data_IF_113324514651
#
_entry.id   IF_113324514651
#
_cell.length_a   1.000
_cell.length_b   1.000
_cell.length_c   1.000
_cell.angle_alpha   90.00
_cell.angle_beta   90.00
_cell.angle_gamma   90.00
#
_symmetry.space_group_name_H-M   'P 1'
#
loop_
_entity.id
_entity.type
_entity.pdbx_description
1 polymer ?
#
# COMPACT_ATOMS: atom_id res chain seq x y z
N UNK A 1 15.93 -29.99 77.38
CA UNK A 1 16.74 -30.36 76.69
C UNK A 1 16.07 -30.48 75.35
N UNK A 2 15.85 -29.83 74.06
CA UNK A 2 15.08 -29.80 73.07
C UNK A 2 14.43 -30.80 72.38
N UNK A 3 13.02 -30.20 72.75
CA UNK A 3 11.90 -30.83 71.57
C UNK A 3 12.16 -30.58 70.00
N UNK A 4 12.13 -31.72 69.46
CA UNK A 4 12.41 -31.76 68.04
C UNK A 4 10.47 -32.15 66.96
N UNK A 5 9.99 -30.68 66.62
CA UNK A 5 8.85 -30.63 65.74
C UNK A 5 9.82 -31.12 64.48
N UNK A 6 8.88 -32.19 63.90
CA UNK A 6 8.50 -32.93 62.67
C UNK A 6 7.60 -31.70 61.97
N UNK A 7 8.15 -31.21 60.97
CA UNK A 7 7.82 -30.35 59.76
C UNK A 7 7.16 -31.38 58.51
N UNK A 8 5.88 -31.69 58.50
CA UNK A 8 5.58 -32.93 56.84
C UNK A 8 5.57 -31.56 56.07
N UNK A 9 5.66 -31.95 55.06
CA UNK A 9 6.03 -30.43 53.82
C UNK A 9 5.04 -31.22 52.96
N UNK A 10 3.98 -30.90 52.63
CA UNK A 10 3.13 -31.51 51.61
C UNK A 10 3.45 -30.95 49.96
N UNK A 11 3.57 -31.71 49.29
CA UNK A 11 3.93 -30.91 47.25
C UNK A 11 2.93 -30.40 47.47
N UNK A 12 3.06 -29.12 47.17
CA UNK A 12 2.32 -27.95 46.42
C UNK A 12 2.16 -28.36 44.44
N UNK A 13 1.10 -29.48 44.11
CA UNK A 13 1.23 -28.85 42.68
C UNK A 13 0.50 -27.97 41.89
N UNK A 14 1.39 -26.82 41.64
CA UNK A 14 0.62 -26.06 40.89
C UNK A 14 0.47 -26.19 39.37
N UNK A 15 -1.20 -26.38 38.84
CA UNK A 15 -1.55 -26.86 38.07
C UNK A 15 -1.77 -25.39 37.11
N UNK A 16 -0.87 -25.54 35.90
CA UNK A 16 -0.75 -24.50 35.03
C UNK A 16 -1.65 -24.47 34.44
N UNK A 17 -2.51 -23.38 34.31
CA UNK A 17 -3.59 -22.93 33.43
C UNK A 17 -3.19 -22.40 32.38
N UNK A 18 -3.63 -23.42 31.41
CA UNK A 18 -2.89 -23.19 29.72
C UNK A 18 -4.26 -22.51 29.68
N UNK A 19 -4.13 -20.83 29.56
CA UNK A 19 -5.68 -19.85 29.39
C UNK A 19 -5.42 -19.85 27.45
N UNK A 20 -5.76 -20.93 27.29
CA UNK A 20 -6.06 -20.94 25.84
C UNK A 20 -7.27 -19.72 25.28
N UNK A 21 -6.76 -18.14 25.65
CA UNK A 21 -7.52 -17.22 25.09
C UNK A 21 -7.49 -17.85 23.24
N UNK A 22 -8.79 -17.96 23.06
CA UNK A 22 -9.33 -17.81 22.05
C UNK A 22 -9.52 -16.36 21.72
N UNK A 23 -8.34 -15.89 20.40
CA UNK A 23 -8.39 -14.75 19.90
C UNK A 23 -9.93 -14.36 19.25
N UNK A 24 -9.95 -13.34 19.81
CA UNK A 24 -11.53 -12.63 20.02
C UNK A 24 -11.24 -12.15 18.60
N UNK A 25 -12.58 -12.19 17.36
CA UNK A 25 -12.51 -12.16 16.10
C UNK A 25 -12.37 -10.78 16.03
N UNK A 26 -11.66 -10.31 15.28
CA UNK A 26 -10.99 -8.65 14.46
C UNK A 26 -12.78 -7.99 14.35
N UNK A 27 -12.63 -6.86 14.92
CA UNK A 27 -14.15 -6.26 14.80
C UNK A 27 -14.10 -5.85 12.93
N UNK A 28 -14.93 -5.77 12.66
CA UNK A 28 -15.31 -5.37 11.32
C UNK A 28 -14.80 -3.60 11.31
N UNK A 29 -14.17 -3.01 10.31
CA UNK A 29 -13.85 -1.81 9.78
C UNK A 29 -13.85 -1.59 8.87
N UNK A 30 -13.44 -0.44 7.94
CA UNK A 30 -13.18 0.02 6.76
C UNK A 30 -12.16 0.78 6.32
N UNK A 31 -11.49 1.00 5.43
CA UNK A 31 -10.21 1.95 5.15
C UNK A 31 -10.84 3.07 3.68
N UNK A 32 -10.53 3.91 3.29
CA UNK A 32 -10.69 4.64 2.18
C UNK A 32 -9.59 4.96 1.65
N UNK A 33 -9.85 5.07 0.02
CA UNK A 33 -8.49 5.13 -1.05
C UNK A 33 -9.05 6.34 -1.77
N UNK A 34 -8.08 7.43 -1.34
CA UNK A 34 -8.45 8.86 -2.26
C UNK A 34 -7.80 8.22 -3.84
N UNK A 35 -8.20 8.11 -4.95
CA UNK A 35 -7.76 7.83 -5.94
C UNK A 35 -6.75 8.74 -6.66
N UNK A 36 -5.94 8.80 -7.77
CA UNK A 36 -4.74 10.06 -7.58
C UNK A 36 -5.71 11.30 -8.30
N UNK A 37 -6.19 11.96 -7.35
CA UNK A 37 -7.01 13.26 -7.78
C UNK A 37 -6.55 14.19 -8.81
N UNK A 38 -5.64 14.26 -8.97
CA UNK A 38 -4.58 15.06 -10.41
C UNK A 38 -4.70 14.93 -11.71
N UNK A 39 -5.31 13.51 -12.07
CA UNK A 39 -5.49 13.07 -13.41
C UNK A 39 -5.71 13.80 -14.22
N UNK A 40 -7.19 14.30 -13.80
CA UNK A 40 -8.07 14.96 -14.76
C UNK A 40 -8.04 16.55 -14.40
N UNK A 41 -7.39 17.21 -13.63
CA UNK A 41 -7.29 18.75 -12.79
C UNK A 41 -6.27 18.31 -11.81
N UNK A 42 -5.46 19.93 -12.17
CA UNK A 42 -4.44 20.48 -10.83
C UNK A 42 -5.76 21.40 -9.97
N UNK A 43 -6.83 21.14 -9.71
CA UNK A 43 -7.50 21.95 -8.67
C UNK A 43 -6.94 21.15 -7.00
N UNK A 44 -6.34 21.88 -6.21
CA UNK A 44 -6.32 21.74 -5.09
C UNK A 44 -7.69 21.92 -4.39
N UNK A 45 -8.86 21.93 -4.88
CA UNK A 45 -10.18 22.22 -4.00
C UNK A 45 -10.52 20.95 -3.87
N UNK A 46 -10.23 20.41 -5.24
CA UNK A 46 -10.39 18.54 -5.41
C UNK A 46 -10.30 17.72 -4.30
N UNK A 47 -8.96 18.00 -4.06
CA UNK A 47 -7.72 17.21 -3.04
C UNK A 47 -8.95 17.19 -1.15
N UNK A 48 -8.77 18.65 -1.24
CA UNK A 48 -9.45 19.06 0.28
C UNK A 48 -10.71 18.25 0.41
N UNK A 49 -11.89 18.66 -0.68
CA UNK A 49 -13.11 17.87 -0.90
C UNK A 49 -13.22 16.13 -0.74
N UNK A 50 -11.95 15.46 -1.66
CA UNK A 50 -11.78 13.92 -1.52
C UNK A 50 -11.67 13.68 0.33
N UNK A 51 -10.67 14.12 0.70
CA UNK A 51 -10.59 14.19 2.23
C UNK A 51 -11.49 14.20 3.15
N UNK A 52 -12.07 15.42 2.87
CA UNK A 52 -13.13 15.59 3.46
C UNK A 52 -14.58 14.32 3.62
N UNK A 53 -14.74 13.71 2.15
CA UNK A 53 -15.81 12.89 1.82
C UNK A 53 -15.68 11.66 2.04
N UNK A 54 -14.24 11.36 1.85
CA UNK A 54 -13.19 10.15 2.26
C UNK A 54 -13.53 10.05 3.76
N UNK A 55 -13.28 11.27 4.65
CA UNK A 55 -13.52 10.81 6.17
C UNK A 55 -15.04 10.66 6.40
N UNK A 56 -16.12 10.89 5.54
CA UNK A 56 -17.69 10.79 6.35
C UNK A 56 -17.90 9.84 6.97
N UNK A 57 -17.43 8.35 6.17
CA UNK A 57 -17.94 7.30 6.72
C UNK A 57 -16.73 6.80 8.08
N UNK A 58 -16.01 7.70 8.35
CA UNK A 58 -15.23 7.91 9.87
C UNK A 58 -13.73 6.39 9.72
N UNK A 59 -13.45 6.24 8.18
CA UNK A 59 -12.87 4.84 8.25
C UNK A 59 -11.39 4.48 9.15
N UNK A 60 -11.04 3.51 9.36
CA UNK A 60 -9.99 3.22 10.19
C UNK A 60 -8.48 3.75 10.16
N UNK A 61 -8.45 4.38 8.41
CA UNK A 61 -6.92 5.28 8.01
C UNK A 61 -7.51 5.27 6.51
N UNK A 62 -7.11 6.82 6.17
CA UNK A 62 -7.10 7.01 4.85
C UNK A 62 -5.70 6.56 3.35
N UNK A 63 -5.77 5.79 2.37
CA UNK A 63 -4.67 5.74 1.86
C UNK A 63 -4.69 7.02 0.40
N UNK A 64 -4.10 7.84 0.38
CA UNK A 64 -4.37 8.76 -0.82
C UNK A 64 -2.65 8.66 -1.87
N UNK A 65 -3.34 8.36 -3.09
CA UNK A 65 -2.52 8.17 -4.22
C UNK A 65 -2.01 9.23 -5.28
N UNK A 66 -0.98 9.56 -5.03
CA UNK A 66 -0.25 11.10 -5.56
C UNK A 66 -0.15 11.79 -5.43
N UNK A 67 0.44 13.25 -5.39
CA UNK A 67 0.85 14.09 -4.76
C UNK A 67 0.15 15.61 -6.03
N UNK A 68 0.36 15.34 -7.18
CA UNK A 68 0.16 16.14 -8.21
C UNK A 68 -0.14 15.56 -9.74
N UNK A 69 -0.35 16.59 -10.38
CA UNK A 69 -0.55 16.71 -11.63
C UNK A 69 0.28 16.06 -12.61
N UNK A 70 0.09 15.80 -13.68
CA UNK A 70 1.31 15.23 -14.55
C UNK A 70 2.13 16.95 -15.29
N UNK A 71 1.00 17.99 -15.24
CA UNK A 71 1.51 19.05 -15.62
C UNK A 71 1.59 20.52 -14.66
N UNK A 72 1.73 19.64 -13.23
CA UNK A 72 2.07 20.17 -12.49
C UNK A 72 3.62 20.72 -12.09
N UNK A 73 4.23 21.35 -11.73
CA UNK A 73 5.51 21.67 -11.96
C UNK A 73 5.61 20.76 -10.15
N UNK A 74 7.32 20.09 -10.51
CA UNK A 74 7.83 19.79 -9.16
C UNK A 74 8.34 20.44 -8.29
N UNK A 75 8.28 21.37 -8.10
CA UNK A 75 8.53 21.98 -7.21
C UNK A 75 8.05 22.12 -5.36
N UNK A 76 9.55 22.82 -4.74
CA UNK A 76 9.29 22.11 -3.52
C UNK A 76 7.91 23.10 -2.86
N UNK A 77 7.72 23.89 -2.98
CA UNK A 77 6.87 25.29 -2.67
C UNK A 77 5.51 24.30 -2.68
N UNK A 78 5.41 23.78 -4.23
CA UNK A 78 4.06 22.65 -4.72
C UNK A 78 3.74 21.20 -3.58
N UNK A 79 4.81 20.38 -3.40
CA UNK A 79 5.29 19.30 -2.81
C UNK A 79 4.44 19.90 -0.80
N UNK A 80 5.09 21.26 -0.64
CA UNK A 80 5.00 21.74 1.27
C UNK A 80 3.61 22.19 1.24
N UNK A 81 2.78 22.87 0.16
CA UNK A 81 1.50 22.91 0.03
C UNK A 81 0.34 21.77 -0.03
N UNK A 82 0.94 20.58 -0.52
CA UNK A 82 0.32 19.42 -0.89
C UNK A 82 0.14 18.18 0.22
N UNK A 83 1.43 18.82 1.16
CA UNK A 83 1.86 18.41 2.35
C UNK A 83 1.04 18.72 3.56
N UNK A 84 0.86 19.90 3.38
CA UNK A 84 -0.20 20.80 4.48
C UNK A 84 -1.63 20.19 4.14
N UNK A 85 -2.10 19.90 3.50
CA UNK A 85 -3.17 19.49 3.18
C UNK A 85 -3.20 17.85 3.45
N UNK A 86 -2.57 17.20 3.16
CA UNK A 86 -2.84 15.95 3.41
C UNK A 86 -2.69 15.65 5.35
N UNK A 87 -1.50 16.26 5.42
CA UNK A 87 -1.53 16.33 6.85
C UNK A 87 -2.63 17.15 7.97
N UNK A 88 -3.40 17.76 7.20
CA UNK A 88 -4.47 18.22 7.63
C UNK A 88 -5.85 17.05 8.03
N UNK A 89 -5.58 16.06 7.22
CA UNK A 89 -6.46 14.91 7.14
C UNK A 89 -6.67 14.43 8.63
N UNK A 90 -8.32 14.58 8.80
CA UNK A 90 -8.61 13.93 10.54
C UNK A 90 -8.50 12.82 10.56
N UNK A 91 -8.31 11.91 9.66
CA UNK A 91 -8.43 10.51 9.95
C UNK A 91 -6.08 10.15 9.79
N UNK A 92 -5.34 8.72 10.17
CA UNK A 92 -4.64 8.55 9.34
C UNK A 92 -4.15 8.31 8.15
N UNK A 93 -3.58 9.22 7.54
CA UNK A 93 -3.42 9.36 5.83
C UNK A 93 -2.36 9.01 5.69
N UNK A 94 -2.03 7.38 4.95
CA UNK A 94 -0.97 6.89 4.27
C UNK A 94 -0.49 7.39 2.75
N UNK A 95 0.21 7.87 2.40
CA UNK A 95 1.10 8.72 1.38
C UNK A 95 1.41 7.55 0.38
N UNK A 96 1.02 7.26 -1.15
CA UNK A 96 1.82 6.67 -1.98
C UNK A 96 2.02 7.18 -3.18
N UNK A 97 3.23 7.36 -3.28
CA UNK A 97 3.79 8.64 -4.48
C UNK A 97 2.93 7.66 -5.37
N UNK A 98 2.76 8.71 -6.67
CA UNK A 98 2.81 8.19 -8.28
C UNK A 98 3.58 8.69 -9.10
N UNK A 99 3.82 8.36 -10.07
CA UNK A 99 4.78 8.46 -11.30
C UNK A 99 4.46 10.20 -11.51
N UNK A 100 3.73 10.49 -11.93
CA UNK A 100 3.11 11.98 -12.04
C UNK A 100 4.21 12.64 -10.96
N UNK A 101 3.99 12.34 -9.63
CA UNK A 101 5.04 12.75 -8.49
C UNK A 101 6.37 13.12 -8.77
N UNK A 102 6.79 12.10 -9.55
CA UNK A 102 8.51 12.04 -9.55
C UNK A 102 9.11 11.51 -10.87
N UNK A 103 8.22 10.38 -10.94
CA UNK A 103 9.32 10.03 -12.58
C UNK A 103 8.93 10.86 -13.90
N UNK A 104 7.61 11.50 -13.48
CA UNK A 104 7.38 12.38 -15.24
C UNK A 104 8.17 13.95 -14.89
N UNK A 105 9.09 14.11 -14.06
CA UNK A 105 9.90 15.32 -14.06
C UNK A 105 10.67 15.71 -14.68
N UNK A 106 11.28 16.46 -14.88
CA UNK A 106 11.99 17.80 -16.14
C UNK A 106 12.19 19.06 -14.98
N UNK A 107 13.78 19.27 -16.04
CA UNK A 107 14.05 20.65 -14.84
C UNK A 107 14.13 21.87 -15.86
N UNK A 108 14.32 22.80 -16.07
CA UNK A 108 14.30 23.75 -16.64
C UNK A 108 15.33 24.01 -17.81
N UNK A 109 16.11 23.03 -18.49
CA UNK A 109 16.72 22.77 -19.42
C UNK A 109 16.31 21.26 -20.29
N UNK A 110 14.83 20.87 -19.63
CA UNK A 110 13.93 19.82 -20.61
C UNK A 110 14.56 18.61 -19.88
N UNK A 111 15.62 18.29 -19.30
CA UNK A 111 16.22 17.15 -18.90
C UNK A 111 15.39 16.78 -17.68
N UNK A 112 15.54 15.01 -17.36
CA UNK A 112 14.77 14.41 -16.35
C UNK A 112 15.81 14.97 -15.00
N UNK A 113 14.86 14.91 -14.01
CA UNK A 113 15.35 15.15 -12.66
C UNK A 113 14.31 14.05 -11.67
N UNK A 114 13.98 12.74 -12.07
CA UNK A 114 13.28 12.19 -11.42
C UNK A 114 13.68 11.70 -10.18
N UNK A 115 15.22 11.38 -9.96
CA UNK A 115 15.52 10.60 -8.81
C UNK A 115 15.87 11.46 -8.43
N UNK A 116 15.96 13.07 -8.06
CA UNK A 116 16.47 13.89 -7.25
C UNK A 116 15.23 14.74 -6.59
N UNK A 117 13.70 14.37 -7.49
CA UNK A 117 12.60 14.58 -6.56
C UNK A 117 11.80 13.49 -6.01
N UNK A 118 12.31 12.39 -6.14
CA UNK A 118 12.03 11.25 -5.64
C UNK A 118 12.44 11.66 -4.09
N UNK A 119 13.72 11.07 -4.29
CA UNK A 119 14.32 12.10 -2.64
C UNK A 119 14.10 13.18 -1.91
N UNK A 120 13.26 14.09 -2.74
CA UNK A 120 12.68 14.93 -2.42
C UNK A 120 11.51 14.89 -1.60
N UNK A 121 10.62 13.82 -2.61
CA UNK A 121 9.24 13.52 -1.99
C UNK A 121 9.47 12.78 -0.79
N UNK A 122 10.49 11.88 -0.90
CA UNK A 122 10.88 10.81 0.50
C UNK A 122 11.39 12.08 1.49
N UNK A 123 12.00 12.89 1.76
CA UNK A 123 12.22 13.83 2.75
C UNK A 123 10.58 14.46 3.25
N UNK A 124 9.98 15.14 2.39
CA UNK A 124 9.11 16.03 2.35
C UNK A 124 7.77 14.87 2.95
N UNK A 125 7.52 14.03 2.55
CA UNK A 125 6.26 13.02 2.93
C UNK A 125 6.96 11.60 3.85
N UNK A 126 7.50 11.49 3.95
CA UNK A 126 8.55 10.43 4.83
C UNK A 126 9.65 10.00 5.41
N UNK A 127 9.54 11.43 6.53
CA UNK A 127 10.52 11.84 7.79
C UNK A 127 10.56 10.79 8.78
N UNK A 128 9.70 10.05 9.36
CA UNK A 128 9.55 9.52 9.89
C UNK A 128 8.83 7.97 9.53
N UNK A 129 8.62 7.64 10.95
CA UNK A 129 7.84 6.42 10.99
C UNK A 129 6.27 6.41 10.87
N UNK A 130 5.63 7.68 11.43
CA UNK A 130 4.24 8.25 11.40
C UNK A 130 3.85 8.24 9.98
N UNK A 131 2.31 8.20 10.01
CA UNK A 131 1.34 8.30 8.76
C UNK A 131 1.09 10.20 8.52
N UNK A 132 0.69 10.56 7.54
CA UNK A 132 0.09 11.53 8.01
C UNK A 132 -1.42 11.88 8.33
N UNK A 133 -1.89 13.10 8.65
CA UNK A 133 -3.33 13.65 9.51
C UNK A 133 -3.00 13.78 10.71
N UNK A 134 -3.68 14.30 11.25
CA UNK A 134 -4.14 14.70 12.45
C UNK A 134 -4.21 13.82 13.83
N UNK A 135 -4.52 12.26 13.47
CA UNK A 135 -4.48 10.89 14.03
C UNK A 135 -3.27 10.37 13.43
N UNK A 136 -2.49 9.86 13.73
CA UNK A 136 -1.23 9.04 13.36
C UNK A 136 -1.17 7.80 13.56
N UNK A 137 -0.88 6.60 12.36
CA UNK A 137 -0.54 5.38 13.34
C UNK A 137 0.77 5.49 12.77
N UNK A 138 1.57 4.58 13.39
CA UNK A 138 2.82 4.20 13.53
C UNK A 138 3.10 2.56 12.05
N UNK A 139 4.02 3.17 11.32
CA UNK A 139 4.37 2.08 10.02
C UNK A 139 5.24 1.65 10.08
N UNK A 140 5.91 0.53 10.05
CA UNK A 140 7.30 0.21 9.49
C UNK A 140 7.53 0.17 8.11
N UNK A 141 8.46 0.74 7.40
CA UNK A 141 9.36 1.22 6.28
C UNK A 141 10.44 0.63 6.35
N UNK A 142 10.46 0.14 4.48
CA UNK A 142 11.08 -0.48 4.43
C UNK A 142 12.89 -0.06 4.78
N UNK A 143 13.03 1.46 4.42
CA UNK A 143 13.84 2.34 5.03
C UNK A 143 14.39 1.60 6.47
N UNK A 144 13.81 1.04 7.53
CA UNK A 144 14.52 0.54 8.77
C UNK A 144 15.23 0.11 8.03
N UNK A 145 15.58 -1.04 7.19
CA UNK A 145 16.02 -1.70 6.70
C UNK A 145 17.67 -1.37 6.52
N UNK A 146 18.86 -1.59 6.77
CA UNK A 146 19.86 -1.08 6.50
C UNK A 146 20.66 -1.22 4.79
N UNK A 147 19.87 -2.14 4.65
CA UNK A 147 20.25 -2.26 2.94
C UNK A 147 19.62 -1.57 2.06
N UNK A 148 18.02 -1.06 2.70
CA UNK A 148 17.20 -0.76 1.85
C UNK A 148 16.95 1.00 2.38
N UNK A 149 17.78 1.65 3.21
CA UNK A 149 17.73 3.12 3.75
C UNK A 149 17.10 4.29 2.79
N UNK A 150 17.23 4.05 1.42
CA UNK A 150 16.73 5.25 0.65
C UNK A 150 15.08 4.64 0.20
N UNK A 151 14.25 3.77 0.89
CA UNK A 151 12.89 3.91 -0.13
C UNK A 151 11.94 3.64 1.47
N UNK A 152 11.77 4.83 1.65
CA UNK A 152 11.17 5.34 2.90
C UNK A 152 9.59 5.08 2.35
N UNK A 153 9.60 5.16 1.08
CA UNK A 153 7.73 5.53 0.56
C UNK A 153 7.16 4.16 0.57
N UNK A 154 8.02 3.08 0.79
CA UNK A 154 7.16 1.51 1.28
C UNK A 154 6.99 1.29 2.66
N UNK A 155 5.76 0.93 3.14
CA UNK A 155 5.36 0.98 4.30
C UNK A 155 4.44 -0.14 4.66
N UNK A 156 4.55 -0.31 5.83
CA UNK A 156 3.74 -1.53 5.86
C UNK A 156 2.81 -1.59 7.13
N UNK A 157 1.43 -1.32 7.57
CA UNK A 157 0.81 -1.40 9.15
C UNK A 157 -0.39 -2.70 9.18
N UNK A 158 -0.54 -3.17 10.08
CA UNK A 158 -1.53 -4.12 10.14
C UNK A 158 -2.91 -3.52 11.14
N UNK A 159 -4.55 -3.91 10.74
CA UNK A 159 -5.16 -3.80 11.35
C UNK A 159 -6.33 -4.68 11.51
N UNK A 160 -6.91 -5.21 12.54
CA UNK A 160 -8.03 -6.58 12.06
C UNK A 160 -7.65 -7.27 11.76
N UNK A 161 -6.21 -8.20 11.93
CA UNK A 161 -5.80 -9.36 10.67
C UNK A 161 -5.61 -9.35 9.68
N UNK A 162 -5.53 -8.17 9.17
CA UNK A 162 -5.05 -7.55 7.83
C UNK A 162 -3.66 -6.90 7.91
N UNK A 163 -2.77 -7.45 7.11
CA UNK A 163 -1.45 -6.82 6.87
C UNK A 163 -2.21 -5.65 5.67
N UNK A 164 -1.44 -4.66 5.67
CA UNK A 164 -1.28 -3.42 4.51
C UNK A 164 -0.04 -2.54 4.30
N UNK A 165 0.44 -2.98 2.63
CA UNK A 165 1.51 -2.28 2.16
C UNK A 165 1.35 -1.29 1.08
N UNK A 166 2.43 -0.07 1.21
CA UNK A 166 2.68 0.63 -0.04
C UNK A 166 3.77 0.22 -1.13
N UNK A 167 3.67 -0.02 -1.99
CA UNK A 167 4.51 -0.08 -3.11
C UNK A 167 4.91 0.74 -4.23
N UNK A 168 6.02 1.31 -4.00
CA UNK A 168 6.06 2.28 -5.12
C UNK A 168 6.63 1.24 -6.57
N UNK A 169 5.86 1.32 -6.91
CA UNK A 169 5.57 0.96 -8.45
C UNK A 169 4.31 1.89 -9.30
N UNK A 170 5.06 2.93 -10.08
CA UNK A 170 4.31 4.01 -11.01
C UNK A 170 3.66 3.37 -11.95
N UNK A 171 2.84 4.31 -12.31
CA UNK A 171 2.11 3.66 -13.59
C UNK A 171 2.63 4.20 -14.89
N UNK A 172 3.61 4.67 -14.73
CA UNK A 172 4.80 4.79 -16.46
C UNK A 172 5.22 3.99 -16.78
N UNK A 173 5.15 2.40 -17.16
CA UNK A 173 5.48 1.43 -17.07
C UNK A 173 6.18 0.80 -15.73
N UNK A 174 5.95 1.27 -14.37
CA UNK A 174 7.17 1.23 -13.44
C UNK A 174 8.52 1.64 -13.93
N UNK A 175 8.40 2.77 -14.46
CA UNK A 175 9.17 3.75 -14.74
C UNK A 175 10.47 2.73 -15.17
N UNK A 176 9.84 2.00 -16.27
CA UNK A 176 10.81 1.19 -17.12
C UNK A 176 11.47 1.94 -18.43
N UNK A 177 12.99 2.52 -18.69
CA UNK A 177 13.58 3.04 -19.71
C UNK A 177 13.92 2.80 -20.82
N UNK A 178 13.54 2.36 -21.99
CA UNK A 178 14.31 1.58 -22.86
C UNK A 178 15.66 2.32 -23.47
N UNK A 179 16.61 2.40 -22.44
CA UNK A 179 17.94 3.09 -23.03
C UNK A 179 19.16 1.66 -22.94
N UNK A 180 19.83 2.29 -24.07
CA UNK A 180 21.31 1.37 -24.08
C UNK A 180 22.50 1.33 -23.61
N UNK A 181 21.70 1.91 -21.92
CA UNK A 181 22.60 1.93 -20.47
C UNK A 181 21.82 1.37 -19.74
N UNK A 182 21.97 1.21 -18.26
CA UNK A 182 21.63 0.83 -17.18
C UNK A 182 20.55 1.89 -16.95
N UNK A 183 19.52 1.43 -16.35
CA UNK A 183 18.12 1.62 -15.54
C UNK A 183 18.13 1.58 -14.47
N UNK A 184 19.21 2.34 -13.47
CA UNK A 184 19.71 2.19 -12.81
C UNK A 184 18.75 1.92 -11.45
N UNK A 185 18.12 2.82 -11.48
CA UNK A 185 16.68 3.69 -10.63
C UNK A 185 15.34 2.41 -10.58
N UNK A 186 15.21 1.89 -11.86
CA UNK A 186 14.50 1.03 -11.38
C UNK A 186 14.57 -0.27 -11.56
N UNK A 187 16.34 -0.65 -11.62
CA UNK A 187 16.51 -2.14 -11.28
C UNK A 187 16.98 -2.35 -9.43
N UNK A 188 17.57 -1.08 -9.00
CA UNK A 188 17.53 -1.14 -7.80
C UNK A 188 16.00 -1.22 -6.79
N UNK A 189 15.13 -0.25 -7.33
CA UNK A 189 13.96 -0.20 -6.71
C UNK A 189 13.09 -1.74 -7.31
N UNK A 190 13.53 -2.46 -8.34
CA UNK A 190 12.95 -3.69 -8.02
C UNK A 190 13.37 -4.65 -7.68
N UNK A 191 14.84 -4.42 -7.00
CA UNK A 191 15.59 -5.58 -5.79
C UNK A 191 15.05 -5.01 -4.40
N UNK A 192 14.71 -4.12 -4.24
CA UNK A 192 13.49 -3.20 -3.17
C UNK A 192 12.62 -4.17 -2.83
N UNK A 193 11.60 -3.80 -3.98
CA UNK A 193 10.65 -4.34 -4.09
C UNK A 193 10.49 -5.80 -4.09
N UNK A 194 11.24 -6.85 -4.23
CA UNK A 194 11.59 -7.97 -4.10
C UNK A 194 11.38 -8.38 -3.08
N UNK A 195 12.73 -7.71 -2.31
CA UNK A 195 12.63 -8.46 -0.84
C UNK A 195 11.97 -7.72 0.01
N UNK A 196 11.06 -6.52 -0.06
CA UNK A 196 10.13 -6.09 0.59
C UNK A 196 8.71 -7.08 0.39
N UNK A 197 8.29 -7.57 -1.16
CA UNK A 197 7.21 -8.42 -1.23
C UNK A 197 7.43 -9.71 -0.66
N UNK A 198 8.82 -10.43 -0.74
CA UNK A 198 8.87 -11.61 0.38
C UNK A 198 8.73 -10.95 1.41
N UNK A 199 9.08 -10.13 2.24
CA UNK A 199 9.07 -10.04 3.86
C UNK A 199 7.71 -9.84 4.39
N UNK A 200 6.74 -9.38 3.49
CA UNK A 200 4.94 -8.38 3.62
C UNK A 200 4.40 -10.29 3.43
N UNK A 201 4.57 -11.10 2.14
CA UNK A 201 4.12 -12.40 2.15
C UNK A 201 4.64 -13.57 3.55
N UNK A 202 5.99 -13.23 3.81
CA UNK A 202 5.84 -14.28 4.54
C UNK A 202 5.66 -13.68 6.40
N UNK A 203 5.53 -13.00 6.22
CA UNK A 203 5.38 -12.20 7.89
C UNK A 203 3.64 -12.75 7.93
N UNK A 204 2.64 -12.30 6.69
CA UNK A 204 1.36 -12.59 6.39
C UNK A 204 1.03 -13.94 6.23
N UNK A 205 1.77 -14.68 6.23
CA UNK A 205 1.82 -16.10 6.24
C UNK A 205 2.37 -16.99 7.21
N UNK A 206 3.30 -16.86 8.45
CA UNK A 206 3.78 -16.97 9.73
C UNK A 206 2.92 -16.44 10.72
N UNK A 207 2.32 -15.40 10.92
CA UNK A 207 1.26 -14.91 11.15
C UNK A 207 -0.27 -15.42 10.98
N UNK A 208 -0.45 -16.22 10.43
CA UNK A 208 -2.05 -16.62 9.97
C UNK A 208 -2.59 -15.04 9.63
N UNK A 209 -2.26 -14.29 9.17
CA UNK A 209 -2.93 -12.76 8.15
C UNK A 209 -4.28 -13.55 7.50
N UNK A 210 -5.81 -12.76 8.05
CA UNK A 210 -6.45 -13.29 6.72
C UNK A 210 -6.56 -12.11 5.30
N UNK A 211 -5.59 -11.35 5.19
CA UNK A 211 -5.44 -10.75 3.77
C UNK A 211 -4.31 -9.92 3.95
N UNK A 212 -4.07 -9.81 3.18
CA UNK A 212 -2.64 -8.81 2.96
C UNK A 212 -3.28 -7.70 1.91
N UNK A 213 -3.28 -6.40 1.97
CA UNK A 213 -3.70 -5.43 1.19
C UNK A 213 -2.24 -4.36 0.42
N UNK A 214 -1.97 -4.46 -0.68
CA UNK A 214 -0.83 -4.10 -1.54
C UNK A 214 -1.57 -2.45 -2.47
N UNK A 215 -0.81 -1.41 -1.93
CA UNK A 215 -1.20 -0.04 -3.14
C UNK A 215 0.08 0.09 -4.08
N UNK A 216 -0.48 0.06 -4.79
CA UNK A 216 0.42 0.58 -6.20
C UNK A 216 0.04 1.69 -7.15
N UNK A 217 0.52 2.75 -7.87
CA UNK A 217 0.24 3.53 -8.40
C UNK A 217 -0.44 2.67 -9.93
N UNK A 218 0.42 1.82 -10.50
CA UNK A 218 0.48 1.16 -11.97
C UNK A 218 -0.83 0.24 -11.38
N UNK A 219 -1.04 -0.33 -12.59
CA UNK A 219 -1.96 -1.74 -12.72
C UNK A 219 -0.85 -2.92 -12.88
N UNK A 220 -0.61 -3.90 -12.02
CA UNK A 220 0.72 -4.82 -12.29
C UNK A 220 0.02 -6.09 -12.73
N UNK A 221 -1.04 -6.18 -13.20
CA UNK A 221 -2.23 -7.49 -13.85
C UNK A 221 -2.14 -8.02 -13.60
N UNK A 222 -1.89 -8.44 -12.06
CA UNK A 222 -1.51 -10.58 -11.48
C UNK A 222 -2.39 -10.86 -11.28
N UNK A 223 -3.84 -10.24 -11.35
CA UNK A 223 -4.92 -11.22 -11.23
C UNK A 223 -5.85 -11.66 -12.46
N UNK A 224 -5.04 -10.98 -13.63
CA UNK A 224 -5.43 -11.51 -15.02
C UNK A 224 -4.54 -12.63 -15.66
N UNK A 225 -4.74 -13.07 -16.57
CA UNK A 225 -3.68 -14.19 -17.48
C UNK A 225 -2.76 -13.57 -18.13
N UNK A 226 -2.11 -13.84 -18.68
CA UNK A 226 -1.38 -13.50 -19.38
C UNK A 226 -1.71 -13.89 -20.97
N UNK A 227 -2.41 -13.00 -21.75
CA UNK A 227 -2.89 -12.88 -22.78
C UNK A 227 -2.02 -13.73 -24.01
N UNK A 228 -2.15 -14.94 -24.35
CA UNK A 228 -1.43 -14.97 -25.60
C UNK A 228 -1.53 -13.93 -26.83
N UNK A 229 -0.84 -12.80 -26.80
CA UNK A 229 -0.65 -11.95 -28.28
C UNK A 229 0.31 -12.58 -29.21
N UNK A 230 -0.60 -13.16 -30.36
CA UNK A 230 0.25 -13.54 -31.65
C UNK A 230 0.97 -12.55 -32.11
N UNK A 231 0.85 -11.14 -32.01
CA UNK A 231 1.10 -10.06 -32.20
C UNK A 231 1.94 -9.28 -31.46
N UNK A 232 2.55 -9.49 -30.49
CA UNK A 232 4.12 -9.07 -29.63
C UNK A 232 5.03 -9.03 -29.91
N UNK A 233 5.23 -9.86 -31.52
CA UNK A 233 6.51 -9.41 -32.37
C UNK A 233 6.43 -8.02 -32.53
N UNK A 234 5.62 -7.85 -32.64
CA UNK A 234 5.61 -6.27 -33.83
C UNK A 234 5.57 -4.64 -33.17
N UNK A 235 5.65 -4.97 -31.48
CA UNK A 235 5.74 -3.79 -30.36
C UNK A 235 5.95 -4.31 -29.67
N UNK A 236 6.68 -4.98 -28.86
CA UNK A 236 7.01 -5.43 -27.33
C UNK A 236 7.50 -3.95 -26.81
N UNK A 237 6.92 -3.40 -26.92
CA UNK A 237 7.64 -2.35 -25.19
C UNK A 237 7.56 -3.61 -23.90
N UNK A 238 8.56 -3.60 -23.15
CA UNK A 238 9.46 -4.37 -22.52
C UNK A 238 8.28 -3.99 -21.32
N UNK A 239 8.09 -5.18 -20.36
CA UNK A 239 7.06 -4.38 -19.56
C UNK A 239 8.00 -4.93 -18.15
N UNK A 240 7.56 -3.39 -17.38
CA UNK A 240 8.93 -2.85 -16.37
C UNK A 240 7.51 -3.73 -15.00
N UNK A 241 6.46 -4.09 -15.59
CA UNK A 241 5.54 -5.16 -14.26
C UNK A 241 5.85 -6.52 -14.31
N UNK A 242 6.45 -7.32 -15.48
CA UNK A 242 6.98 -8.40 -15.64
C UNK A 242 7.19 -9.21 -14.51
N UNK A 243 8.40 -8.87 -13.79
CA UNK A 243 8.69 -9.38 -13.01
C UNK A 243 8.29 -9.29 -11.19
N UNK A 244 7.72 -7.82 -10.86
CA UNK A 244 6.98 -8.19 -9.94
C UNK A 244 5.32 -8.55 -9.78
N UNK A 245 4.79 -8.87 -10.86
CA UNK A 245 3.17 -9.25 -11.52
C UNK A 245 3.65 -11.00 -11.21
N UNK A 246 4.95 -11.23 -11.67
CA UNK A 246 5.00 -13.09 -11.78
C UNK A 246 5.53 -13.21 -9.67
N UNK A 247 6.14 -12.46 -9.11
CA UNK A 247 6.29 -12.97 -7.69
C UNK A 247 5.09 -12.62 -6.89
N UNK A 248 4.20 -11.74 -7.10
CA UNK A 248 2.72 -11.36 -6.39
C UNK A 248 2.21 -12.75 -7.01
N UNK A 249 1.89 -13.18 -7.89
CA UNK A 249 1.18 -14.71 -8.38
C UNK A 249 1.84 -15.86 -7.32
N UNK A 250 2.83 -15.64 -7.77
CA UNK A 250 4.15 -17.05 -7.08
C UNK A 250 3.77 -16.98 -5.30
N UNK A 251 3.44 -15.88 -5.02
CA UNK A 251 3.55 -15.60 -3.71
C UNK A 251 1.73 -16.18 -3.08
N UNK A 252 0.90 -15.81 -3.83
CA UNK A 252 -0.65 -15.39 -3.60
C UNK A 252 -1.02 -16.89 -3.94
N UNK A 253 -0.65 -17.75 -4.57
CA UNK A 253 -0.77 -19.12 -4.50
C UNK A 253 -0.34 -19.75 -3.56
N UNK A 254 0.51 -19.13 -2.85
CA UNK A 254 1.22 -19.96 -1.23
C UNK A 254 0.32 -19.84 -0.31
N UNK A 255 -0.18 -18.31 -0.47
CA UNK A 255 -0.76 -17.63 0.64
C UNK A 255 -2.31 -18.19 0.74
N UNK A 256 -2.76 -18.76 2.31
CA UNK A 256 -4.22 -19.08 2.52
C UNK A 256 -5.19 -18.40 2.30
N UNK A 257 -4.62 -16.50 2.60
CA UNK A 257 -5.90 -15.69 3.29
C UNK A 257 -5.83 -15.03 1.77
N UNK A 258 -6.31 -13.91 1.86
CA UNK A 258 -6.95 -12.92 0.04
C UNK A 258 -6.21 -11.76 0.36
N UNK A 259 -5.81 -11.85 -0.50
CA UNK A 259 -4.73 -10.60 -1.47
C UNK A 259 -5.23 -9.78 -2.95
N UNK A 260 -5.37 -8.19 -1.72
CA UNK A 260 -6.40 -7.29 -2.67
C UNK A 260 -5.28 -6.49 -3.42
N UNK A 261 -5.64 -6.35 -4.38
CA UNK A 261 -3.87 -5.12 -5.30
C UNK A 261 -5.36 -4.18 -5.24
N UNK A 262 -4.62 -2.88 -4.73
CA UNK A 262 -5.33 -1.50 -5.17
C UNK A 262 -4.29 -0.61 -5.83
N UNK A 263 -5.15 -0.34 -7.04
CA UNK A 263 -4.34 0.41 -7.91
C UNK A 263 -4.41 1.79 -7.89
N UNK A 264 -4.11 2.58 -8.83
CA UNK A 264 -4.82 3.88 -9.11
C UNK A 264 -5.53 3.86 -10.54
N UNK A 265 -5.20 2.54 -11.18
CA UNK A 265 -5.66 3.08 -12.94
C UNK A 265 -6.85 2.23 -12.77
N UNK A 266 -7.67 2.83 -12.42
CA UNK A 266 -9.27 2.64 -12.03
C UNK A 266 -10.30 3.44 -13.48
N UNK A 267 -10.65 3.24 -14.30
CA UNK A 267 -11.66 3.73 -14.77
C UNK A 267 -12.99 4.55 -14.30
N UNK A 268 -12.69 5.99 -14.63
CA UNK A 268 -13.33 6.66 -13.64
C UNK A 268 -14.97 7.10 -13.92
N UNK A 269 -15.15 6.21 -15.10
CA UNK A 269 -16.88 6.41 -15.49
C UNK A 269 -17.61 5.08 -15.04
N UNK A 270 -16.53 4.17 -14.74
CA UNK A 270 -16.99 2.46 -14.33
C UNK A 270 -16.93 2.45 -13.13
N UNK A 271 -18.36 1.41 -12.58
CA UNK A 271 -18.71 0.83 -11.41
C UNK A 271 -17.63 0.28 -10.95
N UNK A 272 -16.85 1.06 -9.66
CA UNK A 272 -16.02 0.16 -9.04
C UNK A 272 -16.35 -1.27 -8.65
N UNK A 273 -15.60 -2.10 -8.85
CA UNK A 273 -16.01 -3.85 -8.80
C UNK A 273 -14.32 -4.30 -8.05
N UNK A 274 -14.20 -5.33 -7.57
CA UNK A 274 -13.12 -5.79 -7.09
C UNK A 274 -12.89 -7.13 -8.10
N UNK A 275 -11.84 -7.30 -8.75
CA UNK A 275 -12.36 -8.33 -9.84
C UNK A 275 -11.11 -9.89 -9.07
N UNK A 276 -11.91 -10.98 -8.86
CA UNK A 276 -11.06 -11.99 -8.16
C UNK A 276 -10.65 -13.09 -9.49
N UNK A 277 -9.62 -13.67 -8.90
CA UNK A 277 -8.95 -14.85 -9.96
C UNK A 277 -8.48 -15.64 -8.00
N UNK A 278 -8.83 -16.39 -7.63
CA UNK A 278 -8.44 -17.64 -6.52
C UNK A 278 -8.95 -16.69 -4.97
N UNK A 279 -7.44 -16.34 -4.58
CA UNK A 279 -7.35 -15.64 -3.53
C UNK A 279 -6.83 -14.02 -3.79
N UNK A 280 -6.33 -14.42 -5.03
CA UNK A 280 -6.14 -12.40 -5.66
C UNK A 280 -7.04 -11.72 -6.49
N UNK A 281 -7.49 -10.76 -5.75
CA UNK A 281 -8.63 -9.73 -6.24
C UNK A 281 -7.53 -8.32 -6.58
N UNK A 282 -7.87 -7.48 -7.77
CA UNK A 282 -8.00 -6.06 -7.83
C UNK A 282 -8.80 -5.37 -7.51
N UNK A 283 -8.69 -4.01 -7.00
CA UNK A 283 -9.53 -2.48 -7.55
C UNK A 283 -8.97 -1.96 -7.55
N UNK A 284 -9.03 -1.14 -9.31
CA UNK A 284 -8.61 -0.09 -9.68
C UNK A 284 -9.36 1.41 -9.37
N UNK A 285 -8.88 2.16 -8.83
CA UNK A 285 -9.78 3.55 -8.09
C UNK A 285 -9.56 4.30 -9.25
N UNK A 286 -10.60 4.07 -10.00
CA UNK A 286 -11.01 5.57 -10.76
C UNK A 286 -11.73 6.93 -10.39
N UNK A 287 -12.44 6.61 -9.51
CA UNK A 287 -13.00 7.89 -8.70
C UNK A 287 -12.73 8.60 -8.14
N UNK A 288 -12.77 9.78 -7.32
CA UNK A 288 -12.38 10.25 -6.46
C UNK A 288 -11.57 9.54 -5.30
N UNK A 289 -12.81 8.78 -5.13
CA UNK A 289 -12.27 8.02 -3.46
C UNK A 289 -13.31 6.35 -3.85
N UNK A 290 -12.62 5.30 -3.07
CA UNK A 290 -13.09 3.81 -2.77
C UNK A 290 -13.36 3.92 -1.54
N UNK A 291 -14.24 3.35 -1.30
CA UNK A 291 -14.17 3.39 0.34
C UNK A 291 -14.51 1.33 0.66
N UNK A 292 -13.31 0.67 0.56
CA UNK A 292 -13.37 -1.05 1.01
C UNK A 292 -13.47 -0.86 2.41
N UNK A 293 -14.72 -1.99 2.87
CA UNK A 293 -15.15 -3.13 4.03
C UNK A 293 -14.29 -4.12 4.24
N UNK A 294 -13.44 -4.19 5.59
CA UNK A 294 -13.17 -5.23 6.09
C UNK A 294 -14.06 -6.42 7.08
N UNK A 295 -14.37 -7.20 6.23
CA UNK A 295 -14.95 -8.27 7.41
C UNK A 295 -14.09 -9.42 7.96
N UNK A 296 -13.26 -9.57 8.95
CA UNK A 296 -12.70 -11.01 9.53
C UNK A 296 -13.41 -11.41 9.82
N UNK A 297 -12.84 -12.76 9.83
CA UNK A 297 -13.17 -14.44 10.73
C UNK A 297 -14.40 -14.29 8.85
N UNK A 298 -14.22 -13.80 7.71
CA UNK A 298 -15.40 -13.95 6.83
C UNK A 298 -14.93 -14.29 5.46
N UNK A 299 -15.83 -15.34 4.30
CA UNK A 299 -15.26 -15.42 3.66
C UNK A 299 -15.25 -14.24 2.45
N UNK A 300 -15.91 -13.29 2.65
CA UNK A 300 -15.78 -12.13 2.16
C UNK A 300 -15.24 -11.17 2.82
N UNK A 301 -14.13 -11.19 2.71
CA UNK A 301 -12.81 -10.07 3.71
C UNK A 301 -13.25 -8.67 3.35
N UNK A 302 -13.14 -8.92 1.97
CA UNK A 302 -13.08 -7.16 1.19
C UNK A 302 -14.01 -7.15 0.36
N UNK A 303 -14.91 -5.97 0.50
CA UNK A 303 -15.86 -5.58 0.22
C UNK A 303 -16.10 -4.30 -0.27
N UNK A 304 -16.60 -3.23 -1.36
CA UNK A 304 -17.18 -2.24 -1.73
C UNK A 304 -17.73 -1.60 -0.81
N UNK A 305 -18.04 -0.33 -0.05
CA UNK A 305 -19.28 0.27 -0.06
C UNK A 305 -19.99 0.65 -0.82
N UNK A 306 -21.24 0.02 -1.02
CA UNK A 306 -21.97 0.14 -2.17
C UNK A 306 -22.39 1.86 -2.65
N UNK A 307 -22.47 2.35 -3.70
CA UNK A 307 -22.70 4.23 -3.91
C UNK A 307 -23.96 4.61 -3.15
N UNK A 308 -25.31 3.69 -3.18
CA UNK A 308 -26.52 3.58 -2.25
C UNK A 308 -26.19 2.95 -1.39
N UNK A 309 -26.06 3.25 0.09
CA UNK A 309 -26.40 3.25 1.26
C UNK A 309 -26.62 4.78 2.21
N UNK A 310 -27.46 4.91 2.12
CA UNK A 310 -28.15 6.55 2.81
C UNK A 310 -27.36 6.70 4.07
#
# INVERSE_FOLDING_TARGET
>A
MVAAAILASAPATAALSADGGVAQPARPFQFTVIGHPFRATSDENLLRRSITEANQDKPAFIVATGIKAQTEACSDRLYAQRRDILDGSPRPLVLLPAGSDWAGCRNSAGRSNAIERLNRVREVFYPDNQSLGVRRITLTRLSANVKFRSYAENAYWEQGGVLFATLNIPDNNNHYLPEAGRNSEYEDRLVANRAWLHRLFLMAQRRNMEGLVLFTDGDIKAHVDEGFSLLSGFSAKQDGYAAVRKQVRAFAEKYQGKVLLVDSQGEPKATPAITWRGNLGRLGVGGEWETVRVQPGTASLFSLKDADSP
#
